data_IF_553837777396
#
_entry.id   IF_553837777396
#
_cell.length_a   1.000
_cell.length_b   1.000
_cell.length_c   1.000
_cell.angle_alpha   90.00
_cell.angle_beta   90.00
_cell.angle_gamma   90.00
#
_symmetry.space_group_name_H-M   'P 1'
#
loop_
_entity.id
_entity.type
_entity.pdbx_description
1 polymer ?
#
# COMPACT_ATOMS: atom_id res chain seq x y z
N UNK A 1 -6.81 -18.66 -1.89
CA UNK A 1 -6.75 -16.86 -2.78
C UNK A 1 -7.96 -15.76 -2.71
N UNK A 2 -8.93 -16.48 -2.74
CA UNK A 2 -10.21 -15.70 -2.44
C UNK A 2 -9.88 -14.66 -1.31
N UNK A 3 -9.86 -15.53 0.13
CA UNK A 3 -9.80 -14.55 1.10
C UNK A 3 -8.53 -13.24 0.87
N UNK A 4 -7.74 -13.44 0.20
CA UNK A 4 -6.63 -12.69 0.12
C UNK A 4 -6.73 -11.50 -1.14
N UNK A 5 -7.68 -11.74 -1.88
CA UNK A 5 -8.21 -10.70 -3.23
C UNK A 5 -9.54 -10.06 -2.09
N UNK A 6 -10.20 -10.71 -1.74
CA UNK A 6 -11.41 -9.97 -0.96
C UNK A 6 -10.18 -8.86 0.09
N UNK A 7 -9.56 -9.54 0.62
CA UNK A 7 -8.92 -8.49 1.83
C UNK A 7 -8.12 -7.37 1.09
N UNK A 8 -7.54 -7.54 0.03
CA UNK A 8 -6.49 -6.58 -0.83
C UNK A 8 -8.26 -5.38 -1.37
N UNK A 9 -9.30 -5.93 -1.92
CA UNK A 9 -10.48 -4.57 -2.40
C UNK A 9 -10.66 -4.54 -1.40
N UNK A 10 -11.20 -5.03 -0.14
CA UNK A 10 -11.76 -4.11 1.46
C UNK A 10 -10.72 -3.13 1.85
N UNK A 11 -9.05 -3.49 1.62
CA UNK A 11 -8.05 -2.33 2.21
C UNK A 11 -7.91 -1.32 1.15
N UNK A 12 -7.59 -2.11 -0.33
CA UNK A 12 -7.21 -0.60 -1.30
C UNK A 12 -8.66 0.34 -1.41
N UNK A 13 -9.71 -0.49 -1.48
CA UNK A 13 -10.90 0.32 -1.67
C UNK A 13 -10.86 1.18 -0.70
N UNK A 14 -11.23 1.37 0.91
CA UNK A 14 -10.84 2.04 1.51
C UNK A 14 -9.80 2.81 1.62
N UNK A 15 -8.38 2.93 1.32
CA UNK A 15 -7.56 3.94 0.92
C UNK A 15 -7.70 4.51 -0.40
N UNK A 16 -8.53 4.25 -1.48
CA UNK A 16 -8.56 4.71 -2.47
C UNK A 16 -9.65 5.98 -2.78
N UNK A 17 -10.91 6.07 -1.08
CA UNK A 17 -12.08 6.97 -1.42
C UNK A 17 -11.46 8.43 -1.61
N UNK A 18 -10.02 8.80 -1.36
CA UNK A 18 -9.70 10.17 -1.81
C UNK A 18 -9.55 9.90 -3.15
N UNK A 19 -9.15 9.27 -3.67
CA UNK A 19 -8.77 8.90 -5.28
C UNK A 19 -9.92 9.09 -6.12
N UNK A 20 -11.24 8.67 -5.52
CA UNK A 20 -12.03 8.17 -6.62
C UNK A 20 -13.69 9.12 -6.23
N UNK A 21 -13.51 9.75 -4.93
CA UNK A 21 -14.65 10.31 -4.41
C UNK A 21 -14.43 11.17 -3.00
N UNK A 22 -13.58 11.77 -3.56
CA UNK A 22 -13.15 13.08 -2.48
C UNK A 22 -14.41 13.88 -1.95
N UNK A 23 -15.45 14.19 -2.67
CA UNK A 23 -16.73 14.73 -2.28
C UNK A 23 -17.35 14.40 -1.18
N UNK A 24 -17.56 12.96 -2.00
CA UNK A 24 -18.17 11.85 -0.82
C UNK A 24 -17.98 11.72 0.47
N UNK A 25 -16.26 11.86 0.60
CA UNK A 25 -15.30 11.92 1.96
C UNK A 25 -15.92 13.37 2.55
N UNK A 26 -15.17 14.32 1.92
CA UNK A 26 -15.80 15.16 2.70
C UNK A 26 -17.08 15.50 3.19
N UNK A 27 -18.49 15.19 2.86
CA UNK A 27 -19.71 14.85 2.88
C UNK A 27 -19.73 14.06 3.96
N UNK A 28 -19.16 12.67 3.99
CA UNK A 28 -18.95 12.03 5.40
C UNK A 28 -18.10 12.51 6.50
N UNK A 29 -17.22 13.14 6.32
CA UNK A 29 -16.10 14.13 7.10
C UNK A 29 -17.37 15.36 8.13
N UNK A 30 -17.90 15.57 7.07
CA UNK A 30 -18.73 17.09 7.76
C UNK A 30 -20.07 16.14 8.67
N UNK A 31 -20.53 14.92 8.13
CA UNK A 31 -21.46 14.41 9.25
C UNK A 31 -20.77 13.76 10.10
N UNK A 32 -20.04 13.18 10.23
CA UNK A 32 -19.30 11.99 11.50
C UNK A 32 -18.46 12.93 12.23
N UNK A 33 -18.04 14.28 11.84
CA UNK A 33 -16.66 14.81 12.36
C UNK A 33 -15.66 13.94 12.16
N UNK A 34 -14.51 14.55 12.12
CA UNK A 34 -13.47 14.11 11.64
C UNK A 34 -12.49 13.21 12.27
N UNK A 35 -13.21 12.80 13.95
CA UNK A 35 -12.58 11.50 14.72
C UNK A 35 -13.59 10.74 14.48
N UNK A 36 -14.70 10.41 14.04
CA UNK A 36 -15.79 9.09 13.83
C UNK A 36 -15.58 8.76 12.34
N UNK A 37 -15.33 9.89 11.13
CA UNK A 37 -14.72 9.62 9.92
C UNK A 37 -13.21 8.44 10.16
N UNK A 38 -11.73 8.59 10.72
CA UNK A 38 -11.37 8.21 10.78
C UNK A 38 -11.03 6.66 11.89
N UNK A 39 -12.55 6.86 12.70
CA UNK A 39 -12.92 5.11 13.69
C UNK A 39 -13.21 4.53 12.20
N UNK A 40 -14.07 5.27 11.66
CA UNK A 40 -14.73 4.20 10.28
C UNK A 40 -13.61 3.48 9.44
N UNK A 41 -13.06 4.50 8.92
CA UNK A 41 -11.66 4.21 8.03
C UNK A 41 -10.86 3.02 8.57
N UNK A 42 -10.40 3.40 9.86
CA UNK A 42 -9.78 2.68 10.42
C UNK A 42 -10.43 1.01 10.44
N UNK A 43 -11.04 0.70 11.12
CA UNK A 43 -12.06 -0.39 11.54
C UNK A 43 -12.18 -0.72 10.21
N UNK A 44 -12.55 -0.59 8.70
CA UNK A 44 -12.43 -1.04 7.31
C UNK A 44 -11.35 -1.33 6.89
N UNK A 45 -10.25 -0.52 7.54
CA UNK A 45 -8.68 -0.93 6.46
C UNK A 45 -8.14 -1.96 7.59
N UNK A 46 -8.52 -2.14 9.01
CA UNK A 46 -8.00 -2.97 9.90
C UNK A 46 -8.72 -4.46 9.36
N UNK A 47 -9.53 -4.77 8.88
CA UNK A 47 -10.55 -6.09 8.69
C UNK A 47 -10.16 -6.11 7.45
N UNK A 48 -9.67 -5.56 6.53
CA UNK A 48 -8.88 -5.37 4.66
C UNK A 48 -7.86 -5.96 5.24
N UNK A 49 -7.23 -5.50 6.23
CA UNK A 49 -5.99 -5.92 6.36
C UNK A 49 -5.70 -7.66 7.35
N UNK A 50 -6.65 -7.78 8.17
CA UNK A 50 -6.66 -9.03 8.69
C UNK A 50 -7.24 -10.30 7.84
N UNK A 51 -7.94 -9.70 7.00
CA UNK A 51 -8.32 -10.55 5.73
C UNK A 51 -6.78 -11.26 4.42
N UNK A 52 -6.55 -9.84 4.23
CA UNK A 52 -4.88 -9.65 3.93
C UNK A 52 -4.27 -10.99 4.38
N UNK A 53 -3.75 -10.80 5.63
CA UNK A 53 -2.77 -11.80 6.30
C UNK A 53 -3.38 -13.15 6.45
N UNK A 54 -4.47 -13.31 7.28
CA UNK A 54 -5.25 -14.45 6.86
C UNK A 54 -5.14 -15.09 5.63
N UNK A 55 -5.55 -14.11 4.30
CA UNK A 55 -5.71 -14.93 2.97
C UNK A 55 -4.39 -15.32 2.76
N UNK A 56 -3.08 -14.62 2.97
CA UNK A 56 -1.70 -14.95 2.46
C UNK A 56 -1.56 -16.11 3.46
N UNK A 57 -1.40 -16.04 4.78
CA UNK A 57 -1.54 -17.38 5.49
C UNK A 57 -1.66 -18.35 5.14
N UNK A 58 -3.12 -18.71 4.46
CA UNK A 58 -3.07 -19.88 3.70
C UNK A 58 -2.74 -19.97 2.46
N UNK A 59 -2.64 -19.24 1.97
CA UNK A 59 -2.30 -19.38 0.22
C UNK A 59 -0.42 -19.84 0.52
N UNK A 60 -0.22 -19.56 1.62
CA UNK A 60 1.41 -20.06 1.91
C UNK A 60 1.88 -21.58 2.18
N UNK A 61 0.50 -21.82 2.78
CA UNK A 61 0.63 -23.55 3.10
C UNK A 61 0.23 -24.29 1.87
N UNK A 62 -0.12 -24.28 0.72
CA UNK A 62 0.12 -24.66 -0.44
C UNK A 62 0.76 -23.43 -1.70
N UNK A 63 1.66 -23.50 -1.49
CA UNK A 63 1.95 -22.17 -2.48
C UNK A 63 2.15 -22.55 -3.82
N UNK A 64 1.36 -22.05 -5.10
CA UNK A 64 1.36 -22.01 -6.70
C UNK A 64 3.05 -21.22 -6.50
N UNK A 65 4.16 -21.85 -7.08
CA UNK A 65 5.21 -20.91 -7.46
C UNK A 65 5.03 -20.71 -9.08
N UNK A 66 5.56 -19.67 -9.18
CA UNK A 66 5.28 -19.36 -10.70
C UNK A 66 6.93 -19.00 -11.61
N UNK A 67 7.61 -18.86 -10.34
CA UNK A 67 9.36 -19.01 -10.63
C UNK A 67 10.14 -18.77 -8.84
N UNK A 68 11.26 -19.06 -9.42
CA UNK A 68 12.07 -19.26 -8.48
C UNK A 68 12.96 -17.73 -8.70
N UNK A 69 13.05 -16.90 -7.58
CA UNK A 69 14.06 -15.80 -7.81
C UNK A 69 15.91 -15.97 -7.58
N UNK A 70 16.47 -15.63 -8.31
CA UNK A 70 18.02 -15.53 -8.22
C UNK A 70 18.09 -15.34 -6.93
N UNK A 71 19.07 -15.76 -6.02
CA UNK A 71 19.34 -15.89 -4.82
C UNK A 71 19.88 -14.36 -4.70
N UNK A 72 20.76 -13.87 -5.26
CA UNK A 72 21.03 -12.24 -4.93
C UNK A 72 19.47 -11.05 -5.21
N UNK A 73 18.77 -11.61 -6.05
CA UNK A 73 17.52 -10.49 -5.29
C UNK A 73 17.17 -10.16 -4.72
N UNK A 74 17.02 -11.03 -3.47
CA UNK A 74 17.12 -10.80 -2.44
C UNK A 74 17.70 -9.47 -1.75
N UNK A 75 19.49 -9.51 -1.61
CA UNK A 75 20.00 -8.60 -1.50
C UNK A 75 19.51 -7.21 -1.78
N UNK A 76 19.07 -7.00 -2.93
CA UNK A 76 18.73 -5.83 -3.74
C UNK A 76 17.61 -5.44 -3.11
N UNK A 77 16.68 -6.30 -2.84
CA UNK A 77 15.67 -6.25 -2.41
C UNK A 77 15.61 -5.84 -0.83
N UNK A 78 16.62 -6.55 -0.14
CA UNK A 78 16.66 -5.37 1.23
C UNK A 78 17.02 -4.23 1.48
N UNK A 79 17.92 -4.43 0.51
CA UNK A 79 18.68 -2.31 0.23
C UNK A 79 17.67 -1.53 -0.45
N UNK A 80 16.76 -1.82 -0.85
CA UNK A 80 15.13 -0.91 -1.47
C UNK A 80 14.53 -1.12 -0.34
N UNK A 81 14.07 -1.89 0.44
CA UNK A 81 13.38 -2.02 1.37
C UNK A 81 13.96 -1.01 2.85
N UNK A 82 15.20 -1.01 2.87
CA UNK A 82 15.63 -0.11 3.26
C UNK A 82 15.70 1.46 3.16
N UNK A 83 15.76 1.55 2.02
CA UNK A 83 15.37 2.79 1.29
C UNK A 83 13.45 3.07 1.35
N UNK A 84 12.96 2.73 1.19
CA UNK A 84 11.16 2.67 1.73
C UNK A 84 11.16 3.11 2.85
N UNK A 85 12.09 2.24 3.89
CA UNK A 85 11.82 2.68 5.73
C UNK A 85 12.31 4.22 5.73
N UNK A 86 13.21 4.67 4.94
CA UNK A 86 13.42 5.89 5.14
C UNK A 86 12.67 6.89 4.17
N UNK A 87 11.88 6.55 3.54
CA UNK A 87 10.54 7.35 2.68
C UNK A 87 9.36 7.37 3.67
N UNK A 88 9.51 6.11 4.42
CA UNK A 88 8.02 6.09 4.97
C UNK A 88 8.55 7.06 6.54
N UNK A 89 9.39 7.09 6.88
CA UNK A 89 9.80 8.31 8.25
C UNK A 89 9.43 9.69 7.57
N UNK A 90 10.13 9.68 6.55
CA UNK A 90 10.82 11.30 5.92
C UNK A 90 8.74 11.47 5.61
N UNK A 91 7.48 11.22 5.71
CA UNK A 91 6.59 11.45 5.43
C UNK A 91 6.29 11.52 7.01
N UNK A 92 6.60 11.85 7.93
CA UNK A 92 6.23 12.06 9.21
C UNK A 92 7.45 12.85 10.07
N UNK A 93 8.51 13.07 9.59
CA UNK A 93 9.44 14.08 10.02
C UNK A 93 9.13 15.65 9.45
N UNK A 94 8.78 16.29 10.32
CA UNK A 94 8.70 18.04 9.37
C UNK A 94 9.85 18.29 8.66
N UNK A 95 9.64 19.21 7.71
CA UNK A 95 10.80 20.07 7.05
C UNK A 95 12.24 19.63 6.45
N UNK A 96 11.95 17.97 6.25
CA UNK A 96 12.76 17.94 5.51
C UNK A 96 12.80 17.63 4.05
N UNK A 97 14.24 17.20 3.63
CA UNK A 97 14.08 17.85 2.06
C UNK A 97 13.59 16.58 1.46
N UNK A 98 13.77 15.11 1.72
CA UNK A 98 12.71 14.48 1.04
C UNK A 98 11.37 14.39 0.62
N UNK A 99 10.64 14.65 1.53
CA UNK A 99 9.73 15.45 1.39
C UNK A 99 9.00 16.07 0.93
N UNK A 100 10.15 17.21 1.00
CA UNK A 100 9.90 18.39 0.04
C UNK A 100 10.57 17.87 -1.30
N UNK A 101 11.32 17.25 -1.97
CA UNK A 101 11.78 16.70 -3.11
C UNK A 101 10.38 15.89 -3.69
N UNK A 102 10.17 14.75 -2.66
CA UNK A 102 9.20 14.05 -3.61
C UNK A 102 7.50 14.22 -3.75
N UNK A 103 6.98 14.83 -2.18
CA UNK A 103 5.33 15.65 -1.93
C UNK A 103 5.28 14.42 -0.87
N UNK A 104 5.21 13.20 -1.79
CA UNK A 104 4.19 12.44 -0.45
C UNK A 104 4.96 10.59 -0.63
N UNK A 105 6.62 10.66 0.35
CA UNK A 105 6.97 9.49 0.63
C UNK A 105 6.53 8.67 0.88
N UNK A 106 5.40 8.57 1.89
CA UNK A 106 5.57 7.61 2.13
C UNK A 106 4.71 6.59 1.11
N UNK A 107 3.96 7.18 0.45
CA UNK A 107 3.34 6.41 -0.93
C UNK A 107 4.60 5.98 -1.76
N UNK A 108 5.34 6.58 -1.75
CA UNK A 108 6.80 6.22 -2.84
C UNK A 108 7.89 5.54 -1.93
N UNK A 109 7.54 5.41 -0.67
CA UNK A 109 8.20 4.18 -0.32
C UNK A 109 7.00 2.76 -0.25
N UNK A 110 5.90 3.03 0.23
CA UNK A 110 5.48 1.65 -0.52
C UNK A 110 5.41 1.45 -1.78
N UNK A 111 6.22 2.30 -2.69
CA UNK A 111 5.85 1.72 -4.25
C UNK A 111 7.28 0.61 -4.03
N UNK A 112 8.30 1.74 -4.06
CA UNK A 112 9.61 1.03 -3.53
C UNK A 112 9.75 -0.35 -2.86
N UNK A 113 8.99 -0.11 -1.58
CA UNK A 113 8.76 -1.51 -1.02
C UNK A 113 7.73 -2.93 -2.15
N UNK A 114 6.99 -2.44 -2.51
CA UNK A 114 6.25 -3.42 -3.36
C UNK A 114 6.95 -3.96 -4.43
N UNK A 115 8.01 -2.98 -5.01
CA UNK A 115 8.65 -3.28 -6.15
C UNK A 115 9.61 -4.25 -5.69
N UNK A 116 10.27 -4.10 -4.29
CA UNK A 116 11.32 -4.97 -3.77
C UNK A 116 10.81 -6.33 -3.54
N UNK A 117 9.50 -6.39 -3.17
CA UNK A 117 8.80 -7.96 -3.16
C UNK A 117 9.07 -8.63 -3.99
N UNK A 118 8.30 -8.09 -5.06
CA UNK A 118 8.06 -8.27 -6.67
C UNK A 118 9.50 -9.09 -7.09
N UNK A 119 10.46 -8.44 -6.90
CA UNK A 119 12.08 -8.84 -7.32
C UNK A 119 12.41 -10.32 -6.65
N UNK A 120 11.67 -10.29 -5.01
CA UNK A 120 12.78 -11.47 -4.39
C UNK A 120 11.45 -12.82 -4.30
N UNK A 121 10.38 -11.96 -4.73
CA UNK A 121 8.95 -13.38 -4.02
C UNK A 121 8.55 -14.01 -5.70
N UNK A 122 8.50 -15.04 -5.76
CA UNK A 122 8.11 -15.93 -6.79
C UNK A 122 6.45 -16.48 -7.17
N UNK A 123 5.94 -16.49 -5.65
CA UNK A 123 4.60 -17.61 -5.77
C UNK A 123 3.51 -16.43 -6.02
N UNK A 124 2.51 -16.98 -6.83
CA UNK A 124 1.16 -16.29 -7.08
C UNK A 124 0.41 -15.39 -6.09
N UNK A 125 0.57 -16.03 -4.83
CA UNK A 125 0.19 -15.17 -3.54
C UNK A 125 1.05 -13.78 -3.33
N UNK A 126 2.50 -13.71 -3.54
CA UNK A 126 3.29 -12.79 -3.54
C UNK A 126 2.62 -11.95 -4.71
N UNK A 127 2.63 -11.99 -5.88
CA UNK A 127 2.60 -11.31 -7.26
C UNK A 127 1.25 -10.37 -6.61
N UNK A 128 0.06 -11.34 -6.41
CA UNK A 128 -1.15 -10.77 -6.43
C UNK A 128 -1.27 -9.55 -5.02
N UNK A 129 -0.47 -9.68 -4.03
CA UNK A 129 -0.48 -8.95 -2.97
C UNK A 129 0.66 -7.43 -3.14
N UNK A 130 1.91 -8.08 -3.68
CA UNK A 130 2.41 -6.87 -3.80
C UNK A 130 2.49 -6.43 -5.15
N UNK A 131 2.04 -7.04 -6.25
CA UNK A 131 1.57 -6.02 -7.63
C UNK A 131 0.24 -5.06 -7.46
N UNK A 132 -0.88 -5.40 -6.60
CA UNK A 132 -1.72 -4.74 -6.60
C UNK A 132 -1.95 -3.73 -5.91
N UNK A 133 -0.66 -3.83 -4.55
CA UNK A 133 -0.34 -2.03 -3.68
C UNK A 133 0.40 -1.59 -4.58
N UNK A 134 1.54 -1.79 -5.38
CA UNK A 134 2.42 -1.87 -6.17
C UNK A 134 1.64 -0.64 -7.35
N UNK A 135 0.47 -1.43 -8.20
CA UNK A 135 -0.26 -0.78 -8.93
C UNK A 135 -1.15 0.46 -8.26
N UNK A 136 -1.34 0.01 -7.46
CA UNK A 136 -2.49 1.44 -6.14
C UNK A 136 -1.77 2.30 -5.87
N UNK A 137 -0.73 2.48 -5.07
CA UNK A 137 -0.09 3.32 -5.09
C UNK A 137 0.84 3.94 -5.82
N UNK A 138 1.12 3.23 -7.29
CA UNK A 138 0.73 4.52 -8.23
C UNK A 138 0.13 5.12 -8.95
N UNK A 139 -1.26 4.48 -8.74
CA UNK A 139 -2.20 5.44 -8.93
C UNK A 139 -2.24 6.46 -7.49
N UNK A 140 -2.42 6.20 -6.72
CA UNK A 140 -2.45 7.16 -5.31
C UNK A 140 -1.65 8.35 -5.56
N UNK A 141 -0.35 7.72 -5.76
CA UNK A 141 0.97 8.84 -6.19
C UNK A 141 0.42 10.08 -6.87
N UNK A 142 -0.10 9.62 -8.19
CA UNK A 142 -0.04 10.45 -9.05
C UNK A 142 -1.59 11.03 -8.70
N UNK A 143 -2.52 10.92 -8.25
CA UNK A 143 -3.67 11.23 -7.82
C UNK A 143 -3.34 12.53 -6.90
N UNK A 144 -2.27 12.12 -5.92
CA UNK A 144 -1.80 13.17 -4.55
C UNK A 144 -1.12 14.18 -5.20
N UNK A 145 -0.02 14.02 -5.81
CA UNK A 145 0.69 15.04 -6.92
C UNK A 145 0.04 15.79 -7.93
N UNK A 146 -1.11 15.30 -8.26
CA UNK A 146 -1.89 16.39 -9.07
C UNK A 146 -2.77 17.25 -8.01
N UNK A 147 -3.67 17.19 -6.90
CA UNK A 147 -4.09 17.66 -6.25
C UNK A 147 -2.52 18.87 -5.49
N UNK A 148 -1.45 18.26 -5.61
CA UNK A 148 -0.65 19.47 -4.85
C UNK A 148 -0.51 20.55 -5.66
N UNK A 149 -0.72 20.32 -6.77
CA UNK A 149 -0.26 21.29 -8.44
C UNK A 149 -1.79 22.31 -8.61
N UNK A 150 -2.81 21.98 -8.15
CA UNK A 150 -4.56 22.51 -8.22
C UNK A 150 -4.54 23.57 -7.10
#
# INVERSE_FOLDING_TARGET
MSVLILGLIVFLGAHSVRIIADDWRSAQVARLGAGGWKGVYALVSLAGFVLIVWGFGQARLDPVVLWHPPTWTRHVAGLLTLVAFVLVTAAYVPGNHLKAAVGHPMVAGVKVWAFAHLLANGTLADVVLFGSLLGWAVIDFISARRRDRA
#
